data_IF_448943354687
#
_entry.id   IF_448943354687
#
_cell.length_a   1.000
_cell.length_b   1.000
_cell.length_c   1.000
_cell.angle_alpha   90.00
_cell.angle_beta   90.00
_cell.angle_gamma   90.00
#
_symmetry.space_group_name_H-M   'P 1'
#
loop_
_entity.id
_entity.type
_entity.pdbx_description
1 polymer ?
#
# COMPACT_ATOMS: atom_id res chain seq x y z
N UNK A 1 -17.76 -44.11 -20.44
CA UNK A 1 -17.95 -43.29 -19.34
C UNK A 1 -17.05 -41.50 -19.76
N UNK A 2 -18.26 -40.66 -19.52
CA UNK A 2 -17.96 -39.09 -20.16
C UNK A 2 -17.64 -38.62 -18.43
N UNK A 3 -16.27 -38.35 -18.86
CA UNK A 3 -15.84 -37.47 -17.50
C UNK A 3 -16.60 -36.03 -17.90
N UNK A 4 -17.24 -35.60 -17.35
CA UNK A 4 -17.85 -34.79 -17.03
C UNK A 4 -16.93 -33.98 -16.50
N UNK A 5 -15.95 -32.56 -17.33
CA UNK A 5 -15.26 -31.72 -16.79
C UNK A 5 -15.66 -30.99 -15.89
N UNK A 6 -15.35 -31.05 -14.33
CA UNK A 6 -15.43 -30.60 -13.69
C UNK A 6 -14.60 -28.53 -13.46
N UNK A 7 -14.70 -28.15 -14.66
CA UNK A 7 -14.40 -26.84 -14.88
C UNK A 7 -15.78 -25.92 -14.32
N UNK A 8 -15.02 -24.77 -13.34
CA UNK A 8 -15.59 -23.45 -12.97
C UNK A 8 -15.19 -22.59 -13.18
N UNK A 9 -16.14 -21.62 -13.63
CA UNK A 9 -15.90 -20.31 -14.14
C UNK A 9 -15.62 -19.28 -12.86
N UNK A 10 -14.99 -19.03 -12.73
CA UNK A 10 -14.44 -17.43 -12.20
C UNK A 10 -14.11 -16.22 -12.42
N UNK A 11 -15.05 -15.29 -11.69
CA UNK A 11 -14.56 -13.63 -12.09
C UNK A 11 -14.39 -12.87 -11.28
N UNK A 12 -13.40 -12.03 -11.65
CA UNK A 12 -12.86 -11.01 -10.48
C UNK A 12 -13.31 -9.62 -11.48
N UNK A 13 -13.80 -8.43 -11.09
CA UNK A 13 -14.44 -7.06 -11.02
C UNK A 13 -13.90 -5.78 -10.90
N UNK A 14 -13.37 -5.05 -11.62
CA UNK A 14 -12.72 -4.07 -10.75
C UNK A 14 -13.23 -2.54 -11.92
N UNK A 15 -14.42 -2.12 -10.90
CA UNK A 15 -14.95 -0.54 -11.18
C UNK A 15 -14.90 0.49 -10.19
N UNK A 16 -14.91 1.78 -10.56
CA UNK A 16 -15.06 2.82 -9.62
C UNK A 16 -15.52 2.54 -8.05
N UNK A 17 -16.87 1.81 -8.14
CA UNK A 17 -17.75 1.54 -6.44
C UNK A 17 -17.76 0.32 -5.85
N UNK A 18 -17.30 -1.08 -7.09
CA UNK A 18 -17.09 -2.46 -7.00
C UNK A 18 -15.61 -3.02 -7.27
N UNK A 19 -15.24 -3.82 -6.18
CA UNK A 19 -14.12 -4.05 -6.42
C UNK A 19 -13.95 -5.95 -6.19
N UNK A 20 -14.34 -6.89 -7.04
CA UNK A 20 -14.44 -8.00 -6.28
C UNK A 20 -13.33 -9.35 -6.63
N UNK A 21 -12.72 -9.75 -5.79
CA UNK A 21 -11.44 -10.91 -5.66
C UNK A 21 -11.67 -12.00 -5.15
N UNK A 22 -11.17 -12.81 -6.21
CA UNK A 22 -11.42 -14.46 -5.88
C UNK A 22 -10.40 -15.59 -5.16
N UNK A 23 -10.43 -15.94 -4.27
CA UNK A 23 -9.67 -16.81 -3.18
C UNK A 23 -10.36 -17.93 -3.56
N UNK A 24 -9.15 -18.99 -3.54
CA UNK A 24 -9.38 -20.50 -3.66
C UNK A 24 -8.93 -21.24 -2.08
N UNK A 25 -9.60 -22.06 -1.43
CA UNK A 25 -9.67 -22.58 -0.26
C UNK A 25 -9.20 -24.46 -0.53
N UNK A 26 -8.37 -25.29 -0.29
CA UNK A 26 -8.54 -26.94 -0.14
C UNK A 26 -7.72 -27.28 0.64
N UNK A 27 -8.25 -28.81 1.14
CA UNK A 27 -7.25 -29.61 1.70
C UNK A 27 -6.18 -29.65 1.50
N UNK A 28 -5.14 -28.86 2.08
CA UNK A 28 -3.72 -28.46 1.99
C UNK A 28 -3.23 -27.22 2.18
N UNK A 29 -4.04 -26.31 2.18
CA UNK A 29 -3.46 -25.02 2.29
C UNK A 29 -3.60 -24.51 3.64
N UNK A 30 -3.22 -24.01 4.41
CA UNK A 30 -3.51 -23.07 5.32
C UNK A 30 -4.18 -21.76 5.91
N UNK A 31 -4.61 -21.16 4.45
CA UNK A 31 -5.43 -20.38 4.27
C UNK A 31 -5.85 -20.10 2.87
N UNK A 32 -6.79 -19.21 2.15
CA UNK A 32 -7.40 -18.96 1.31
C UNK A 32 -6.33 -18.46 0.51
N UNK A 33 -5.58 -19.23 -0.59
CA UNK A 33 -5.07 -18.22 -2.00
C UNK A 33 -5.72 -17.97 -2.68
N UNK A 34 -5.45 -16.44 -3.53
CA UNK A 34 -5.73 -15.60 -4.87
C UNK A 34 -5.65 -17.10 -6.32
N UNK A 35 -6.96 -16.92 -6.60
CA UNK A 35 -7.16 -17.76 -7.65
C UNK A 35 -5.59 -17.85 -8.71
N UNK A 36 -5.17 -16.77 -8.80
CA UNK A 36 -3.81 -16.63 -10.01
C UNK A 36 -3.12 -17.41 -9.79
N UNK A 37 -2.71 -17.95 -7.82
CA UNK A 37 -1.36 -18.23 -7.70
C UNK A 37 -2.04 -20.01 -7.69
N UNK A 38 -3.01 -20.63 -8.27
CA UNK A 38 -2.80 -21.96 -8.37
C UNK A 38 -2.28 -22.28 -9.47
N UNK A 39 -0.76 -23.81 -9.41
CA UNK A 39 -0.59 -23.85 -10.80
C UNK A 39 -1.17 -24.38 -12.07
N UNK A 40 -0.35 -23.97 -13.29
CA UNK A 40 -0.16 -24.44 -14.73
C UNK A 40 -1.66 -25.28 -15.08
N UNK A 41 -2.09 -26.07 -14.36
CA UNK A 41 -2.89 -27.60 -15.21
C UNK A 41 -4.51 -26.71 -14.69
N UNK A 42 -4.59 -26.26 -14.01
CA UNK A 42 -6.34 -26.09 -13.04
C UNK A 42 -7.03 -24.81 -13.86
N UNK A 43 -5.59 -23.55 -14.72
CA UNK A 43 -6.38 -22.33 -14.77
C UNK A 43 -6.01 -21.96 -16.03
N UNK A 44 -7.12 -21.67 -17.32
CA UNK A 44 -7.26 -20.93 -17.79
C UNK A 44 -8.10 -19.04 -17.93
N UNK A 45 -7.04 -18.47 -18.02
CA UNK A 45 -7.65 -17.06 -17.73
C UNK A 45 -7.74 -16.45 -18.75
N UNK A 46 -8.74 -15.63 -18.76
CA UNK A 46 -8.63 -14.53 -19.76
C UNK A 46 -9.11 -13.30 -19.24
N UNK A 47 -7.87 -12.13 -19.77
CA UNK A 47 -8.54 -10.97 -19.49
C UNK A 47 -9.79 -10.17 -20.06
N UNK A 48 -10.51 -9.64 -20.02
CA UNK A 48 -11.34 -9.06 -21.23
C UNK A 48 -11.14 -7.78 -20.65
N UNK A 49 -11.88 -7.47 -21.60
CA UNK A 49 -12.07 -5.90 -22.29
C UNK A 49 -12.93 -5.90 -21.03
N UNK A 50 -12.58 -3.61 -20.46
CA UNK A 50 -12.28 -3.30 -19.02
C UNK A 50 -12.28 -4.02 -18.10
N UNK A 51 -11.29 -4.83 -17.86
CA UNK A 51 -10.56 -4.90 -16.64
C UNK A 51 -11.35 -6.03 -15.63
N UNK A 52 -11.97 -6.58 -16.17
CA UNK A 52 -12.56 -7.98 -15.48
C UNK A 52 -11.81 -9.02 -15.99
N UNK A 53 -11.43 -10.29 -14.83
CA UNK A 53 -10.62 -11.39 -15.38
C UNK A 53 -11.52 -12.56 -14.99
N UNK A 54 -10.93 -13.39 -15.78
CA UNK A 54 -11.74 -14.36 -15.54
C UNK A 54 -10.99 -16.23 -15.52
N UNK A 55 -11.41 -16.38 -14.58
CA UNK A 55 -10.25 -17.77 -14.67
C UNK A 55 -11.13 -19.20 -15.04
N UNK A 56 -10.85 -20.34 -15.38
CA UNK A 56 -11.48 -21.66 -15.40
C UNK A 56 -10.52 -22.43 -14.95
N UNK A 57 -11.21 -22.95 -13.80
CA UNK A 57 -10.52 -23.33 -12.72
C UNK A 57 -11.13 -24.84 -13.00
N UNK A 58 -10.18 -25.91 -13.17
CA UNK A 58 -10.75 -27.30 -13.19
C UNK A 58 -10.35 -27.94 -11.91
N UNK A 59 -11.95 -28.44 -11.40
CA UNK A 59 -11.61 -28.60 -9.85
C UNK A 59 -11.55 -30.10 -9.42
N UNK A 60 -10.69 -30.92 -10.77
CA UNK A 60 -11.17 -31.99 -10.95
C UNK A 60 -10.14 -32.96 -10.12
N UNK A 61 -10.14 -33.52 -9.15
CA UNK A 61 -9.32 -34.46 -8.19
C UNK A 61 -9.36 -33.72 -6.30
N UNK A 62 -9.93 -32.14 -6.67
CA UNK A 62 -9.97 -31.92 -5.13
C UNK A 62 -11.17 -31.76 -4.48
N UNK A 63 -11.31 -32.57 -3.42
CA UNK A 63 -12.29 -33.31 -2.25
C UNK A 63 -13.07 -32.11 -1.59
N UNK A 64 -12.68 -31.58 -1.35
CA UNK A 64 -13.15 -29.62 -0.91
C UNK A 64 -12.49 -29.06 -1.36
N UNK A 65 -13.48 -28.02 -1.60
CA UNK A 65 -13.12 -27.35 -2.98
C UNK A 65 -13.95 -25.93 -2.31
N UNK A 66 -13.72 -24.62 -1.43
CA UNK A 66 -14.37 -23.46 -1.05
C UNK A 66 -13.84 -22.40 -2.03
N UNK A 67 -14.65 -21.60 -2.26
CA UNK A 67 -14.24 -19.97 -3.13
C UNK A 67 -14.71 -18.81 -2.26
N UNK A 68 -14.29 -18.01 -2.22
CA UNK A 68 -13.98 -17.07 -1.55
C UNK A 68 -14.17 -15.74 -2.31
N UNK A 69 -15.16 -14.92 -2.48
CA UNK A 69 -15.30 -14.26 -3.19
C UNK A 69 -15.18 -12.60 -2.28
N UNK A 70 -13.86 -11.91 -2.52
CA UNK A 70 -13.76 -10.98 -1.63
C UNK A 70 -14.50 -9.57 -1.84
N UNK A 71 -15.34 -8.69 -1.69
CA UNK A 71 -16.37 -8.10 -2.27
C UNK A 71 -15.89 -6.38 -1.57
N UNK A 72 -15.69 -5.20 -2.20
CA UNK A 72 -15.74 -4.12 -1.52
C UNK A 72 -16.60 -3.19 -2.50
N UNK A 73 -17.55 -2.88 -1.48
CA UNK A 73 -18.68 -1.92 -2.80
C UNK A 73 -19.19 -0.70 -1.64
N UNK A 74 -19.50 0.04 -1.78
CA UNK A 74 -20.07 1.24 -1.42
C UNK A 74 -19.33 1.42 0.18
N UNK A 75 -17.90 1.04 0.19
CA UNK A 75 -17.14 1.35 1.14
C UNK A 75 -17.38 0.31 2.28
N UNK A 76 -17.82 -0.56 2.10
CA UNK A 76 -18.22 -2.35 2.95
C UNK A 76 -17.38 -3.22 2.46
N UNK A 77 -17.14 -4.15 3.33
CA UNK A 77 -16.18 -5.13 2.97
C UNK A 77 -17.43 -5.99 3.22
N UNK A 78 -17.60 -7.10 2.04
CA UNK A 78 -18.57 -8.30 2.02
C UNK A 78 -17.51 -9.40 1.90
N UNK A 79 -17.86 -10.68 1.90
CA UNK A 79 -17.42 -12.13 1.83
C UNK A 79 -18.18 -12.84 1.54
N UNK A 80 -18.25 -13.21 -0.37
CA UNK A 80 -19.29 -14.10 0.11
C UNK A 80 -18.42 -15.88 -0.18
N UNK A 81 -18.94 -16.71 0.29
CA UNK A 81 -18.01 -18.23 0.13
C UNK A 81 -19.20 -19.09 -0.18
N UNK A 82 -18.89 -19.93 -0.97
CA UNK A 82 -18.93 -21.45 -2.20
C UNK A 82 -18.13 -22.68 -1.55
N UNK A 83 -19.22 -23.52 -1.78
CA UNK A 83 -18.49 -24.89 -1.34
C UNK A 83 -19.12 -25.71 -3.18
N UNK A 84 -17.96 -26.36 -3.35
CA UNK A 84 -18.07 -27.19 -4.97
C UNK A 84 -18.87 -28.37 -4.59
N UNK A 85 -20.19 -28.73 -4.53
CA UNK A 85 -20.99 -29.79 -4.09
C UNK A 85 -21.20 -30.35 -5.61
N UNK A 86 -20.96 -31.58 -5.89
CA UNK A 86 -21.27 -32.45 -7.32
C UNK A 86 -21.47 -31.52 -8.50
N UNK A 87 -20.25 -30.56 -8.25
CA UNK A 87 -20.06 -29.97 -9.77
C UNK A 87 -20.98 -28.51 -9.82
N UNK A 88 -21.63 -28.56 -8.24
CA UNK A 88 -22.46 -27.19 -8.50
C UNK A 88 -21.92 -25.82 -7.02
N UNK A 89 -21.20 -24.74 -7.08
CA UNK A 89 -21.14 -23.92 -6.62
C UNK A 89 -22.87 -23.60 -5.81
N UNK A 90 -22.19 -24.24 -4.36
CA UNK A 90 -23.06 -23.55 -2.93
C UNK A 90 -23.16 -22.90 -2.28
N UNK A 91 -23.69 -21.34 -2.37
CA UNK A 91 -23.54 -20.47 -1.48
C UNK A 91 -23.50 -21.08 -0.06
N UNK A 92 -22.34 -20.26 1.00
CA UNK A 92 -22.52 -20.84 2.26
C UNK A 92 -22.65 -19.24 2.75
N UNK A 93 -23.88 -19.13 3.07
CA UNK A 93 -24.27 -17.42 4.12
C UNK A 93 -23.47 -17.24 4.94
N UNK A 94 -23.64 -18.57 6.42
CA UNK A 94 -23.44 -18.55 7.96
C UNK A 94 -22.25 -18.22 8.25
N UNK A 95 -20.85 -19.25 7.15
CA UNK A 95 -19.78 -19.45 7.12
C UNK A 95 -18.92 -17.87 6.45
N UNK A 96 -19.35 -16.99 6.40
CA UNK A 96 -18.34 -16.05 5.96
C UNK A 96 -18.10 -14.92 6.71
N UNK A 97 -17.37 -15.61 7.53
CA UNK A 97 -16.14 -14.70 8.17
C UNK A 97 -15.08 -14.03 7.83
N UNK A 98 -14.48 -12.76 7.69
CA UNK A 98 -13.25 -11.96 7.27
C UNK A 98 -12.16 -12.89 6.96
N UNK A 99 -11.47 -13.03 5.76
CA UNK A 99 -11.06 -14.41 5.48
C UNK A 99 -9.35 -13.78 5.54
N UNK A 100 -8.75 -14.15 6.23
CA UNK A 100 -6.93 -13.89 6.37
C UNK A 100 -6.43 -14.84 5.00
N UNK A 101 -6.15 -13.87 3.88
CA UNK A 101 -5.90 -14.39 2.48
C UNK A 101 -4.58 -13.99 2.17
N UNK A 102 -4.12 -15.09 1.42
CA UNK A 102 -2.49 -15.20 0.48
C UNK A 102 -2.51 -15.14 -1.05
N UNK A 103 -1.29 -14.38 -1.18
CA UNK A 103 -0.89 -14.34 -2.74
C UNK A 103 -0.78 -15.93 -3.04
N UNK A 104 -0.47 -16.50 -2.20
CA UNK A 104 -0.14 -17.90 -2.65
C UNK A 104 1.44 -18.11 -2.47
N UNK A 105 2.41 -16.65 -2.40
CA UNK A 105 3.82 -16.09 -2.34
C UNK A 105 3.73 -15.90 -1.38
N UNK A 106 5.04 -16.47 -0.03
CA UNK A 106 5.41 -16.13 1.24
C UNK A 106 6.12 -14.28 1.21
N UNK A 107 7.20 -14.11 0.13
CA UNK A 107 7.66 -12.92 0.37
C UNK A 107 6.44 -12.02 -0.82
N UNK A 108 5.82 -12.49 -1.68
CA UNK A 108 4.96 -11.25 -1.66
C UNK A 108 3.65 -10.82 -0.53
N UNK A 109 3.76 -11.85 0.07
CA UNK A 109 2.07 -11.43 1.78
C UNK A 109 3.28 -10.75 2.56
N UNK A 110 4.69 -11.16 2.68
CA UNK A 110 5.49 -10.15 3.48
C UNK A 110 5.61 -8.55 3.51
N UNK A 111 5.60 -8.67 1.96
CA UNK A 111 5.67 -6.63 1.44
C UNK A 111 4.55 -6.21 1.59
N UNK A 112 3.53 -7.33 0.70
CA UNK A 112 1.89 -6.96 1.37
C UNK A 112 1.69 -6.18 2.77
N UNK A 113 1.58 -7.19 3.70
CA UNK A 113 1.43 -6.75 4.95
C UNK A 113 2.77 -5.77 5.32
N UNK A 114 3.60 -5.46 5.40
CA UNK A 114 4.44 -4.19 5.48
C UNK A 114 3.83 -2.91 4.88
N UNK A 115 3.33 -3.09 3.13
CA UNK A 115 2.48 -1.75 2.81
C UNK A 115 0.87 -1.72 3.77
N UNK A 116 0.28 -2.85 4.54
CA UNK A 116 -0.76 -2.67 4.93
C UNK A 116 -1.02 -2.15 6.16
N UNK A 117 0.52 -2.19 7.09
CA UNK A 117 0.80 -1.67 8.32
C UNK A 117 1.38 -0.16 8.25
N UNK A 118 1.82 0.15 6.92
CA UNK A 118 2.11 1.85 6.65
C UNK A 118 0.43 2.12 6.57
N UNK A 119 -0.21 2.09 5.54
CA UNK A 119 -1.83 2.13 5.86
C UNK A 119 -2.74 2.11 7.07
N UNK A 120 -2.47 1.28 7.48
CA UNK A 120 -3.14 0.93 8.99
C UNK A 120 -2.63 2.42 9.86
N UNK A 121 -1.43 2.72 10.22
CA UNK A 121 -0.46 3.26 10.77
C UNK A 121 -1.26 5.09 10.27
N UNK A 122 -1.23 5.63 9.22
CA UNK A 122 -1.43 6.71 9.06
C UNK A 122 -2.78 6.90 8.65
N UNK A 123 -3.44 6.02 8.22
CA UNK A 123 -4.92 6.28 8.12
C UNK A 123 -5.63 6.49 9.76
N UNK A 124 -5.12 5.57 10.64
CA UNK A 124 -5.38 5.90 12.17
C UNK A 124 -5.03 6.92 12.78
N UNK A 125 -3.73 7.75 12.23
CA UNK A 125 -3.38 8.53 12.94
C UNK A 125 -3.46 9.90 12.14
N UNK A 126 -4.37 10.00 11.16
CA UNK A 126 -4.69 11.09 10.03
C UNK A 126 -6.55 10.89 10.65
N UNK A 127 -6.93 10.13 10.35
CA UNK A 127 -8.25 10.21 10.44
C UNK A 127 -9.11 9.06 10.83
N UNK A 128 -8.49 8.56 11.41
CA UNK A 128 -9.50 7.46 12.62
C UNK A 128 -10.07 6.52 11.66
N UNK A 129 -9.58 5.84 10.45
CA UNK A 129 -10.21 5.00 9.97
C UNK A 129 -10.61 4.13 10.62
N UNK A 130 -11.97 3.42 10.30
CA UNK A 130 -12.54 2.48 10.92
C UNK A 130 -11.83 1.06 9.80
N UNK A 131 -11.25 -0.09 11.61
CA UNK A 131 -10.49 -1.03 10.73
C UNK A 131 -11.30 -1.89 9.78
N UNK A 132 -12.41 -2.05 9.41
CA UNK A 132 -13.12 -2.88 8.45
C UNK A 132 -12.68 -2.31 7.05
N UNK A 133 -12.01 -1.27 6.89
CA UNK A 133 -11.54 -0.95 5.65
C UNK A 133 -9.95 -1.16 5.05
N UNK A 134 -9.35 -1.25 6.70
CA UNK A 134 -8.05 -2.02 6.40
C UNK A 134 -7.91 -3.25 5.70
N UNK A 135 -8.61 -4.34 6.35
CA UNK A 135 -8.93 -5.79 5.55
C UNK A 135 -9.61 -5.90 4.30
N UNK A 136 -10.32 -5.01 4.37
CA UNK A 136 -10.87 -4.97 2.52
C UNK A 136 -9.48 -4.71 1.56
N UNK A 137 -8.83 -3.66 1.77
CA UNK A 137 -7.51 -3.08 1.10
C UNK A 137 -6.61 -4.55 1.50
N UNK A 138 -6.40 -5.07 2.34
CA UNK A 138 -4.93 -6.15 2.75
C UNK A 138 -5.54 -7.44 1.46
N UNK A 139 -6.68 -7.54 1.39
CA UNK A 139 -7.14 -8.38 0.44
C UNK A 139 -7.33 -7.93 -1.09
N UNK A 140 -7.83 -7.25 -0.99
CA UNK A 140 -7.42 -6.74 -2.65
C UNK A 140 -6.31 -6.21 -3.21
N UNK A 141 -5.18 -5.40 -2.08
CA UNK A 141 -3.79 -5.54 -2.56
C UNK A 141 -3.10 -6.87 -2.77
N UNK A 142 -3.36 -8.31 -1.79
CA UNK A 142 -2.73 -9.28 -2.00
C UNK A 142 -3.30 -9.96 -3.85
N UNK A 143 -4.39 -9.63 -4.09
CA UNK A 143 -4.90 -10.52 -5.19
C UNK A 143 -4.27 -9.38 -6.39
N UNK A 144 -4.26 -8.20 -6.10
CA UNK A 144 -3.50 -7.14 -7.03
C UNK A 144 -2.12 -8.44 -7.24
N UNK A 145 -1.93 -7.71 -6.48
CA UNK A 145 -0.08 -8.70 -6.12
C UNK A 145 0.03 -9.92 -6.44
N UNK A 146 -0.39 -10.38 -6.51
CA UNK A 146 -0.69 -12.28 -7.04
C UNK A 146 -0.65 -11.96 -8.39
N UNK A 147 -1.81 -11.50 -9.12
CA UNK A 147 -2.67 -11.25 -10.55
C UNK A 147 -1.05 -10.58 -11.08
N UNK A 148 -0.73 -9.61 -10.85
CA UNK A 148 0.56 -8.75 -11.26
C UNK A 148 1.84 -9.57 -11.41
N UNK A 149 2.21 -10.29 -10.12
CA UNK A 149 3.74 -11.28 -10.19
C UNK A 149 3.20 -12.58 -11.04
N UNK A 150 1.86 -12.86 -11.10
CA UNK A 150 1.54 -14.28 -11.75
C UNK A 150 1.95 -13.49 -12.97
N UNK A 151 1.09 -12.51 -13.88
CA UNK A 151 1.34 -12.28 -15.33
C UNK A 151 2.39 -11.60 -15.78
N UNK A 152 3.50 -10.65 -15.02
CA UNK A 152 4.66 -10.47 -15.36
C UNK A 152 5.60 -11.00 -14.51
N UNK A 153 5.77 -11.43 -13.75
CA UNK A 153 6.58 -11.82 -12.74
C UNK A 153 7.75 -11.01 -12.11
N UNK A 154 6.65 -9.43 -11.58
CA UNK A 154 7.44 -8.53 -11.57
C UNK A 154 6.93 -7.90 -10.23
N UNK A 155 7.65 -7.55 -9.11
CA UNK A 155 7.41 -6.98 -8.02
C UNK A 155 6.90 -5.49 -8.02
N UNK A 156 7.19 -4.47 -9.07
CA UNK A 156 7.54 -2.94 -9.55
C UNK A 156 5.92 -2.41 -8.65
N UNK A 157 4.81 -3.27 -9.64
CA UNK A 157 3.25 -2.65 -8.78
C UNK A 157 2.95 -2.78 -7.58
N UNK A 158 3.88 -3.51 -6.58
CA UNK A 158 3.65 -3.34 -4.82
C UNK A 158 4.53 -2.79 -4.52
N UNK A 159 5.49 -2.52 -5.15
CA UNK A 159 6.68 -1.32 -4.41
C UNK A 159 6.66 -0.13 -4.50
N UNK A 160 5.00 0.36 -5.60
CA UNK A 160 5.06 1.36 -6.09
C UNK A 160 3.77 1.84 -5.05
N UNK A 161 3.39 0.76 -4.94
CA UNK A 161 2.10 0.60 -3.59
C UNK A 161 3.05 1.11 -1.96
N UNK A 162 3.70 0.29 -2.01
CA UNK A 162 4.70 0.33 -0.98
C UNK A 162 5.11 2.06 -0.43
N UNK A 163 5.98 2.49 -1.70
CA UNK A 163 6.36 3.78 -1.27
C UNK A 163 5.10 4.67 -1.03
N UNK A 164 4.30 4.24 -2.18
CA UNK A 164 2.99 5.82 -1.74
C UNK A 164 2.35 5.28 -0.19
N UNK A 165 2.05 4.53 0.46
CA UNK A 165 1.53 3.82 1.58
C UNK A 165 2.76 4.40 2.54
N UNK A 166 4.36 4.41 2.45
CA UNK A 166 5.25 4.76 3.48
C UNK A 166 5.30 6.41 3.30
N UNK A 167 5.10 7.34 2.12
CA UNK A 167 5.00 8.86 1.87
C UNK A 167 3.48 9.03 2.84
N UNK A 168 2.50 8.61 3.03
CA UNK A 168 1.32 8.58 3.89
C UNK A 168 2.27 8.17 5.27
N UNK A 169 2.83 7.06 5.85
CA UNK A 169 3.41 6.85 6.91
C UNK A 169 4.26 8.35 7.17
N UNK A 170 5.25 8.83 6.42
CA UNK A 170 6.27 9.76 6.38
C UNK A 170 5.55 11.03 6.76
N UNK A 171 4.03 10.85 6.01
CA UNK A 171 3.45 12.55 6.29
C UNK A 171 2.72 12.16 7.47
N UNK A 172 2.01 11.02 8.14
CA UNK A 172 1.72 10.91 9.37
C UNK A 172 2.35 10.89 10.80
N UNK A 173 3.66 10.99 10.56
CA UNK A 173 4.80 11.30 11.34
C UNK A 173 4.99 12.85 11.67
N UNK A 174 5.27 13.62 10.85
CA UNK A 174 5.01 15.02 10.54
C UNK A 174 3.90 15.83 10.72
N UNK A 175 2.38 14.91 10.54
CA UNK A 175 1.73 15.74 11.55
C UNK A 175 1.55 15.57 13.16
N UNK A 176 2.00 14.44 13.32
CA UNK A 176 2.17 14.23 14.98
C UNK A 176 3.41 15.09 15.55
N UNK A 177 4.25 15.33 14.61
CA UNK A 177 5.20 16.69 15.22
C UNK A 177 4.56 18.13 15.17
N UNK A 178 4.34 17.90 14.34
CA UNK A 178 3.26 19.46 14.40
C UNK A 178 2.26 19.82 15.22
N UNK A 179 1.52 18.62 15.33
CA UNK A 179 0.59 18.37 16.73
C UNK A 179 1.04 18.80 17.70
N UNK A 180 2.48 18.06 17.95
CA UNK A 180 2.63 18.18 19.50
C UNK A 180 3.47 19.67 19.58
N UNK A 181 3.66 20.13 18.51
CA UNK A 181 4.29 22.03 18.77
C UNK A 181 3.38 22.74 18.31
N UNK A 182 1.71 22.45 18.81
CA UNK A 182 0.51 23.06 18.53
C UNK A 182 0.29 23.62 17.63
N UNK A 183 0.36 23.13 15.95
CA UNK A 183 0.26 23.49 15.41
C UNK A 183 -1.20 22.58 14.98
N UNK A 184 -2.45 22.93 14.21
CA UNK A 184 -3.54 22.72 13.26
C UNK A 184 -3.76 22.44 12.60
N UNK A 185 -3.89 21.48 11.80
CA UNK A 185 -3.85 21.55 9.89
C UNK A 185 -5.26 22.32 9.60
N UNK A 186 -5.62 22.99 8.67
CA UNK A 186 -6.75 23.02 7.95
C UNK A 186 -7.57 21.78 7.01
N UNK A 187 -8.76 21.80 8.31
CA UNK A 187 -9.40 20.24 8.17
C UNK A 187 -10.06 19.93 6.74
N UNK A 188 -10.28 20.88 6.59
CA UNK A 188 -11.27 20.98 4.60
C UNK A 188 -9.96 19.90 4.09
N UNK A 189 -8.71 20.50 4.06
CA UNK A 189 -7.37 20.26 3.63
C UNK A 189 -6.97 18.83 3.98
N UNK A 190 -6.99 18.21 5.61
CA UNK A 190 -6.81 16.95 6.17
C UNK A 190 -8.16 16.28 5.17
N UNK A 191 -9.36 16.05 5.30
CA UNK A 191 -10.43 15.45 4.74
C UNK A 191 -10.70 14.90 3.79
N UNK A 192 -9.68 15.96 2.44
CA UNK A 192 -9.24 15.00 1.34
C UNK A 192 -8.52 14.18 1.51
N UNK A 193 -7.52 13.76 2.13
CA UNK A 193 -6.61 13.19 2.60
C UNK A 193 -7.44 12.02 3.35
N UNK A 194 -8.39 12.42 4.07
CA UNK A 194 -8.84 10.95 4.93
C UNK A 194 -10.13 9.66 3.34
N UNK A 195 -10.30 11.17 2.74
CA UNK A 195 -11.08 10.24 1.61
C UNK A 195 -10.22 9.33 1.05
N UNK A 196 -9.09 8.96 1.41
CA UNK A 196 -7.76 7.94 0.62
C UNK A 196 -7.89 7.08 1.66
N UNK A 197 -8.57 7.09 2.64
CA UNK A 197 -8.03 6.15 4.12
C UNK A 197 -9.55 5.05 3.84
N UNK A 198 -10.62 5.74 3.83
CA UNK A 198 -12.00 5.09 2.85
C UNK A 198 -12.13 4.01 1.38
N UNK A 199 -10.73 3.85 0.80
CA UNK A 199 -10.61 3.23 -0.24
C UNK A 199 -9.65 2.21 -0.37
N UNK A 200 -10.23 1.17 -1.05
CA UNK A 200 -9.06 -0.34 -1.39
C UNK A 200 -8.24 -0.34 -2.32
N UNK A 201 -8.23 1.47 -2.75
CA UNK A 201 -7.23 1.77 -3.33
C UNK A 201 -5.62 2.44 -2.86
N UNK A 202 -4.66 2.35 -3.63
CA UNK A 202 -3.16 3.51 -3.13
C UNK A 202 -3.82 4.88 -3.70
N UNK A 203 -3.10 5.72 -2.42
CA UNK A 203 -3.54 6.90 -2.48
C UNK A 203 -3.05 7.74 -3.03
N UNK A 204 -3.45 8.94 -3.99
CA UNK A 204 -2.27 9.48 -4.62
C UNK A 204 -2.24 10.91 -3.92
N UNK A 205 -0.73 10.79 -3.71
CA UNK A 205 -0.48 12.67 -2.58
C UNK A 205 0.17 13.60 -3.72
N UNK A 206 -0.12 13.16 -5.03
CA UNK A 206 0.69 14.26 -6.35
C UNK A 206 -0.18 15.61 -5.99
N UNK A 207 0.53 16.31 -5.94
CA UNK A 207 -0.12 17.77 -5.17
C UNK A 207 -0.76 18.18 -4.34
N UNK A 208 -0.75 17.03 -3.21
CA UNK A 208 -1.39 17.41 -1.77
C UNK A 208 -1.02 18.09 -0.80
N UNK A 209 -1.75 19.38 -0.71
CA UNK A 209 -1.32 20.52 0.30
C UNK A 209 -2.08 20.78 1.48
N UNK A 210 -1.21 20.64 2.71
CA UNK A 210 -1.88 20.76 3.76
C UNK A 210 -1.17 22.18 4.54
N UNK A 211 -2.09 22.77 5.05
CA UNK A 211 -1.34 23.93 5.76
C UNK A 211 -1.84 23.57 7.20
N UNK A 212 -1.06 24.15 7.99
CA UNK A 212 -0.64 23.87 9.27
C UNK A 212 -0.82 25.33 10.02
N UNK A 213 -1.87 25.65 11.09
CA UNK A 213 -1.50 27.03 11.54
C UNK A 213 -1.36 26.98 13.38
N UNK A 214 -0.36 28.09 13.87
CA UNK A 214 -0.26 27.73 15.24
C UNK A 214 -0.13 29.57 15.81
N UNK A 215 -0.91 30.22 16.00
CA UNK A 215 -1.07 31.58 16.65
C UNK A 215 -0.63 32.59 15.62
N UNK A 216 -0.94 32.57 14.54
CA UNK A 216 -0.22 33.43 12.96
C UNK A 216 0.96 32.61 12.60
N UNK A 217 1.51 31.73 13.25
CA UNK A 217 2.41 31.15 12.04
C UNK A 217 1.52 29.89 11.08
N UNK A 218 2.17 29.95 10.03
CA UNK A 218 1.81 28.83 9.02
C UNK A 218 3.28 28.18 8.41
N UNK A 219 2.95 27.03 9.00
CA UNK A 219 3.29 25.74 7.94
C UNK A 219 2.78 24.99 6.69
N UNK A 220 3.53 25.44 5.76
CA UNK A 220 2.92 24.18 4.45
C UNK A 220 3.91 23.08 4.41
N UNK A 221 2.82 21.98 4.06
CA UNK A 221 3.41 21.04 3.79
C UNK A 221 2.92 20.08 2.65
N UNK A 222 3.62 19.90 1.71
CA UNK A 222 3.07 19.66 -0.04
C UNK A 222 3.61 18.12 -0.07
N UNK A 223 2.89 17.26 -0.60
CA UNK A 223 3.20 16.08 -0.99
C UNK A 223 3.60 16.12 -2.68
N UNK A 224 4.91 15.00 -3.17
CA UNK A 224 4.83 15.03 -4.58
C UNK A 224 4.53 16.32 -5.43
N UNK A 225 4.97 17.40 -4.95
CA UNK A 225 4.29 19.04 -5.56
C UNK A 225 5.55 19.19 -6.02
N UNK A 226 5.73 19.32 -7.76
CA UNK A 226 6.50 19.42 -8.49
C UNK A 226 7.13 21.42 -8.20
N UNK A 227 8.54 21.11 -8.07
CA UNK A 227 9.26 22.66 -7.95
C UNK A 227 10.41 22.55 -8.97
N UNK A 228 9.98 23.56 -10.08
CA UNK A 228 10.66 23.34 -11.38
C UNK A 228 10.66 22.10 -12.07
N UNK A 229 11.37 21.65 -12.34
CA UNK A 229 11.67 20.04 -12.78
C UNK A 229 11.59 18.59 -11.87
N UNK A 230 12.03 19.24 -10.29
CA UNK A 230 12.29 18.28 -9.43
C UNK A 230 10.88 17.78 -8.80
N UNK A 231 10.59 16.76 -8.29
CA UNK A 231 9.45 16.54 -7.54
C UNK A 231 9.84 15.55 -5.89
N UNK A 232 10.05 16.87 -5.24
CA UNK A 232 10.26 16.06 -3.48
C UNK A 232 9.18 15.07 -3.06
N UNK A 233 9.17 14.54 -2.28
CA UNK A 233 8.70 13.29 -1.91
C UNK A 233 7.80 13.73 -0.46
N UNK A 234 8.51 15.03 0.19
CA UNK A 234 7.42 15.88 1.14
C UNK A 234 8.63 17.53 0.37
N UNK A 235 7.61 18.34 0.95
CA UNK A 235 8.18 19.67 0.58
C UNK A 235 7.56 20.34 2.11
N UNK A 236 8.09 20.68 2.89
CA UNK A 236 8.16 21.62 4.47
C UNK A 236 8.26 23.27 3.93
N UNK A 237 7.47 24.03 4.00
CA UNK A 237 8.09 24.93 4.21
C UNK A 237 7.12 25.92 5.08
N UNK A 238 8.02 27.37 6.00
CA UNK A 238 7.67 28.04 6.57
C UNK A 238 8.12 29.49 6.28
N UNK A 239 7.80 30.74 6.81
CA UNK A 239 8.47 31.72 6.72
C UNK A 239 9.71 31.94 6.76
N UNK A 240 10.43 31.08 7.86
CA UNK A 240 12.13 31.06 7.99
C UNK A 240 12.82 30.13 7.31
N UNK A 241 12.06 29.25 6.12
CA UNK A 241 12.68 28.36 5.56
C UNK A 241 12.11 27.24 4.98
N UNK A 242 12.60 26.14 4.42
CA UNK A 242 11.90 24.96 4.22
C UNK A 242 12.77 23.94 4.35
N UNK A 243 12.28 22.65 3.92
CA UNK A 243 12.59 21.10 4.72
C UNK A 243 12.30 20.01 3.56
N UNK A 244 13.31 19.80 2.62
CA UNK A 244 12.69 18.48 1.92
C UNK A 244 13.25 17.14 2.31
N UNK A 245 11.85 16.48 2.58
CA UNK A 245 11.96 15.07 3.06
C UNK A 245 11.61 13.82 1.27
N UNK A 246 12.98 13.02 1.51
CA UNK A 246 13.42 11.94 0.61
C UNK A 246 12.65 10.81 0.94
N UNK A 247 11.94 10.26 0.36
CA UNK A 247 11.31 8.72 1.15
C UNK A 247 11.92 7.57 0.45
N UNK A 248 12.43 6.52 0.96
CA UNK A 248 13.30 5.35 -0.07
C UNK A 248 12.99 4.19 0.60
N UNK A 249 12.46 3.14 -0.50
CA UNK A 249 12.03 1.66 0.20
C UNK A 249 13.06 0.81 -0.48
N UNK A 250 12.61 -0.12 -0.05
CA UNK A 250 13.29 -1.54 -0.74
C UNK A 250 14.88 -1.45 -0.62
N UNK A 251 15.58 -2.26 -1.11
CA UNK A 251 16.98 -2.30 -0.42
C UNK A 251 17.79 -1.24 -1.22
N UNK A 252 18.82 -0.73 -0.21
CA UNK A 252 19.75 0.67 -0.93
C UNK A 252 20.69 -0.04 -2.47
N UNK A 253 20.72 -1.05 -1.98
CA UNK A 253 21.59 -1.16 -3.59
C UNK A 253 20.70 -0.57 -5.13
N UNK A 254 19.10 -0.67 -4.46
CA UNK A 254 18.54 -0.26 -5.65
C UNK A 254 18.24 1.07 -5.97
N UNK A 255 18.34 1.94 -5.05
CA UNK A 255 18.16 3.53 -4.90
C UNK A 255 19.05 4.47 -4.37
N UNK A 256 20.21 3.75 -3.44
CA UNK A 256 20.97 4.72 -3.18
C UNK A 256 21.52 5.95 -4.07
N UNK A 257 22.05 5.64 -5.69
CA UNK A 257 22.24 6.17 -6.68
C UNK A 257 21.16 6.79 -6.86
N UNK A 258 20.11 7.05 -6.72
CA UNK A 258 19.33 7.37 -7.38
C UNK A 258 18.62 8.84 -6.44
N UNK A 259 18.84 8.41 -5.20
CA UNK A 259 18.58 9.34 -4.31
C UNK A 259 19.60 10.39 -3.94
N UNK A 260 20.95 9.88 -4.02
CA UNK A 260 22.02 10.95 -4.76
C UNK A 260 21.84 11.76 -5.68
N UNK A 261 22.04 11.65 -6.89
CA UNK A 261 20.71 12.32 -7.89
C UNK A 261 19.41 13.28 -7.39
N UNK A 262 18.94 12.76 -6.99
CA UNK A 262 17.48 13.55 -6.48
C UNK A 262 18.43 14.85 -5.51
N UNK A 263 18.93 14.44 -4.52
CA UNK A 263 19.90 15.75 -3.44
C UNK A 263 20.33 16.17 -4.27
N UNK A 264 21.00 16.44 -5.45
CA UNK A 264 21.66 17.45 -6.17
C UNK A 264 20.82 18.20 -7.03
N UNK A 265 19.80 17.83 -7.54
CA UNK A 265 18.44 18.21 -7.79
C UNK A 265 17.95 19.54 -7.05
N UNK A 266 17.57 18.84 -5.38
CA UNK A 266 16.78 19.37 -4.38
C UNK A 266 17.84 20.72 -4.47
N UNK A 267 19.05 20.24 -3.88
CA UNK A 267 20.14 21.74 -3.85
C UNK A 267 20.00 22.27 -4.92
N UNK A 268 19.99 22.68 -5.83
CA UNK A 268 20.12 23.21 -7.29
C UNK A 268 18.72 24.43 -7.20
N UNK A 269 17.17 23.57 -7.15
CA UNK A 269 16.32 24.34 -7.08
C UNK A 269 15.54 24.83 -5.62
N UNK A 270 15.89 24.18 -4.68
CA UNK A 270 15.25 24.16 -3.19
C UNK A 270 16.58 24.73 -2.41
N UNK A 271 16.23 25.86 -1.84
CA UNK A 271 17.27 26.37 -0.74
C UNK A 271 16.53 25.76 0.75
N UNK A 272 16.57 24.85 0.64
CA UNK A 272 16.16 23.55 1.75
C UNK A 272 16.86 22.76 2.46
N UNK A 273 17.13 22.49 3.73
CA UNK A 273 17.25 21.29 4.40
C UNK A 273 16.83 19.99 3.85
N UNK A 274 17.29 19.05 3.83
CA UNK A 274 17.57 17.79 2.90
C UNK A 274 17.55 16.82 3.74
N UNK A 275 16.24 15.91 3.92
CA UNK A 275 16.73 14.57 5.04
C UNK A 275 16.24 13.62 4.10
N UNK A 276 17.02 12.41 3.91
CA UNK A 276 16.59 11.48 3.68
C UNK A 276 15.62 10.11 4.57
N UNK A 277 14.72 9.82 4.41
CA UNK A 277 13.71 8.89 5.19
C UNK A 277 13.77 7.66 4.83
N UNK A 278 14.19 6.52 5.37
CA UNK A 278 13.83 4.95 5.10
C UNK A 278 13.77 4.18 6.21
N UNK A 279 12.48 3.58 5.38
CA UNK A 279 12.63 2.06 6.57
C UNK A 279 13.51 0.83 7.04
N UNK A 280 14.56 1.16 5.92
CA UNK A 280 15.76 0.30 6.12
C UNK A 280 16.41 0.50 6.89
N UNK A 281 17.69 -0.33 7.79
CA UNK A 281 18.31 -0.48 8.22
C UNK A 281 19.49 0.31 7.03
N UNK A 282 21.08 0.78 7.45
CA UNK A 282 21.01 1.46 6.48
C UNK A 282 23.28 1.05 7.30
N UNK A 283 24.36 0.12 6.67
CA UNK A 283 25.61 0.53 7.03
C UNK A 283 25.87 1.63 7.62
N UNK A 284 27.20 1.45 7.65
CA UNK A 284 27.98 2.89 8.03
C UNK A 284 28.37 3.11 6.74
N UNK A 285 29.15 2.03 5.75
CA UNK A 285 29.25 3.52 4.47
C UNK A 285 28.35 3.81 3.76
N UNK A 286 26.72 3.33 3.67
CA UNK A 286 25.84 3.97 3.12
C UNK A 286 25.29 5.29 4.19
N UNK A 287 25.50 5.07 5.23
CA UNK A 287 25.09 6.28 6.02
C UNK A 287 26.06 7.69 5.45
N UNK A 288 27.11 7.62 5.64
CA UNK A 288 28.52 8.40 5.46
C UNK A 288 28.65 8.80 3.75
N UNK A 289 28.04 7.95 3.10
CA UNK A 289 27.57 8.31 1.48
C UNK A 289 26.55 8.99 1.23
N UNK A 290 25.51 9.14 1.92
CA UNK A 290 24.19 9.74 1.93
C UNK A 290 24.58 11.31 2.56
N UNK A 291 25.07 11.42 4.06
CA UNK A 291 25.25 12.25 4.41
C UNK A 291 26.51 13.20 3.78
N UNK A 292 27.04 12.62 2.73
CA UNK A 292 27.79 13.70 1.80
C UNK A 292 26.52 15.09 0.82
N UNK A 293 25.54 14.23 0.60
CA UNK A 293 24.50 15.04 0.01
C UNK A 293 23.17 14.90 0.63
N UNK A 294 22.76 14.58 1.83
CA UNK A 294 21.75 15.05 2.86
C UNK A 294 21.93 15.03 3.99
N UNK A 295 21.65 16.80 4.56
CA UNK A 295 21.87 17.30 5.78
C UNK A 295 21.16 16.14 7.13
N UNK A 296 20.59 15.28 6.49
CA UNK A 296 19.80 14.50 8.24
C UNK A 296 19.84 13.14 7.40
N UNK A 297 20.13 11.87 7.57
CA UNK A 297 19.26 10.47 7.30
C UNK A 297 19.15 10.28 8.32
N UNK A 298 17.65 9.86 8.50
CA UNK A 298 16.42 8.70 9.49
C UNK A 298 16.48 7.35 8.86
N UNK A 299 16.58 6.66 9.37
CA UNK A 299 16.71 4.71 9.12
C UNK A 299 16.49 3.76 9.80
N UNK A 300 16.11 2.24 9.45
CA UNK A 300 15.33 1.74 10.50
C UNK A 300 13.84 2.91 10.70
N UNK A 301 13.37 3.43 9.93
CA UNK A 301 12.23 4.50 10.45
C UNK A 301 10.75 3.30 9.83
N UNK A 302 10.51 3.01 10.56
CA UNK A 302 9.56 1.60 10.87
C UNK A 302 7.71 1.89 11.48
N UNK A 303 7.21 1.29 11.29
CA UNK A 303 5.74 1.44 12.23
C UNK A 303 6.57 1.29 13.86
N UNK A 304 6.93 0.64 13.83
CA UNK A 304 7.17 -0.39 15.26
C UNK A 304 8.34 0.83 16.20
N UNK A 305 9.18 1.55 14.95
CA UNK A 305 9.89 2.52 15.84
C UNK A 305 10.20 3.55 15.59
N UNK A 306 8.41 4.01 15.20
CA UNK A 306 7.79 5.45 15.35
C UNK A 306 7.91 6.52 16.10
N UNK A 307 8.32 6.12 16.97
CA UNK A 307 8.92 7.03 18.17
C UNK A 307 10.20 7.30 18.09
N UNK A 308 11.10 6.93 18.00
CA UNK A 308 12.27 6.83 17.75
C UNK A 308 12.51 8.22 16.21
N UNK A 309 11.50 7.19 15.08
CA UNK A 309 11.65 7.97 13.79
C UNK A 309 11.28 9.65 14.18
N UNK A 310 9.94 9.65 14.88
CA UNK A 310 9.62 10.79 15.40
C UNK A 310 10.77 11.72 16.33
N UNK A 311 11.03 11.34 16.93
CA UNK A 311 12.22 12.13 17.84
C UNK A 311 13.50 12.28 17.21
N UNK A 312 13.94 11.71 16.09
CA UNK A 312 14.43 11.97 14.97
C UNK A 312 14.66 13.13 14.20
N UNK A 313 13.21 12.76 13.60
CA UNK A 313 13.16 14.10 12.59
C UNK A 313 12.16 15.14 13.00
N UNK A 314 11.72 15.39 14.19
CA UNK A 314 11.54 16.22 15.00
C UNK A 314 12.75 17.53 15.60
N UNK A 315 14.05 16.95 15.40
CA UNK A 315 15.11 17.63 15.28
C UNK A 315 15.67 18.14 14.32
N UNK A 316 15.39 17.67 13.00
CA UNK A 316 15.36 18.01 11.91
C UNK A 316 14.47 19.63 11.81
N UNK A 317 13.36 19.26 12.04
CA UNK A 317 12.04 20.63 11.43
C UNK A 317 12.22 21.48 12.36
#
# INVERSE_FOLDING_TARGET
MSSTSNIITLREVTSPDYVSRVYVHYTGLSKPVHVSSLHDSAIREVVLQSGNVEYLLDASGVRELYIYEVVYFHRALHVKCYQLVNGHLKRLDDYCTIVDTSTGNKKLDELVGEVVKYRAFWSTKLCEAPAGTLKAYDAVLKARAALDYFLFKRLKETWLTYSSEYLGFAYALLHSILGERGFAPVETQLEEVCGFAERVNEPRWRGVVINYTNGGLNVNVSLERRVGWVVPDLLITTPRGSTVIECKQGPPVTWLTKAIKQAKGYKLLIPAALVLLTPRELDLQERERLLKHYDYVVYSCTVENYDACKNELSRVL
#
